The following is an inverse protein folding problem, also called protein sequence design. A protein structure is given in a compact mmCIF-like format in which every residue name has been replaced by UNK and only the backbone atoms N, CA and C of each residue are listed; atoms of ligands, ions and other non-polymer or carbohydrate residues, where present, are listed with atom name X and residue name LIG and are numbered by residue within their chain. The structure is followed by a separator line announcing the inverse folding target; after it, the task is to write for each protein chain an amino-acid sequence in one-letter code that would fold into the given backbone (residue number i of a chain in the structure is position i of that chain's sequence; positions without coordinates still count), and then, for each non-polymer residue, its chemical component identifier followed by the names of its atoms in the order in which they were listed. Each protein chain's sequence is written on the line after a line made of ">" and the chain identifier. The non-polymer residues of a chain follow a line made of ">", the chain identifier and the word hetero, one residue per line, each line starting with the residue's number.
data_IF_465880846481
#
_entry.id   IF_465880846481
#
_cell.length_a   1.000
_cell.length_b   1.000
_cell.length_c   1.000
_cell.angle_alpha   90.00
_cell.angle_beta   90.00
_cell.angle_gamma   90.00
#
_symmetry.space_group_name_H-M   'P 1'
#
loop_
_entity.id
_entity.type
_entity.pdbx_description
1 polymer ?
#
# COMPACT_ATOMS: atom_id res chain seq x y z
N UNK A 1 -3.94 12.44 -27.39
CA UNK A 1 -3.92 13.66 -26.06
C UNK A 1 -3.64 13.37 -24.75
N UNK A 2 -3.18 14.16 -24.53
CA UNK A 2 -3.04 13.92 -22.54
C UNK A 2 -3.64 14.77 -21.95
N UNK A 3 -4.54 14.30 -20.74
CA UNK A 3 -5.00 15.03 -19.66
C UNK A 3 -4.02 15.79 -18.67
N UNK A 4 -4.52 17.34 -18.74
CA UNK A 4 -3.73 17.68 -17.70
C UNK A 4 -4.12 18.00 -16.71
N UNK A 5 -4.07 18.01 -15.30
CA UNK A 5 -4.73 18.20 -14.43
C UNK A 5 -4.01 19.93 -13.59
N UNK A 6 -5.20 20.55 -13.32
CA UNK A 6 -4.82 21.93 -13.02
C UNK A 6 -5.46 22.21 -11.62
N UNK A 7 -4.32 22.68 -10.78
CA UNK A 7 -4.92 22.85 -9.27
C UNK A 7 -4.18 23.74 -8.86
N UNK A 8 -4.95 24.61 -7.78
CA UNK A 8 -3.89 25.98 -6.81
C UNK A 8 -3.15 25.60 -5.85
N UNK A 9 -2.03 26.24 -5.55
CA UNK A 9 -1.65 25.62 -4.29
C UNK A 9 -2.08 26.06 -2.97
N UNK A 10 -2.84 24.85 -1.97
CA UNK A 10 -3.30 25.03 -1.03
C UNK A 10 -2.52 24.17 0.14
N UNK A 11 -2.81 24.74 1.41
CA UNK A 11 -2.76 23.85 2.99
C UNK A 11 -4.29 23.45 2.71
N UNK A 12 -4.38 22.54 3.70
CA UNK A 12 -5.64 21.95 4.18
C UNK A 12 -5.13 21.64 5.89
N UNK A 13 -6.62 21.84 6.32
CA UNK A 13 -6.53 21.18 7.48
C UNK A 13 -6.96 19.83 8.52
N UNK A 14 -7.19 19.74 9.41
CA UNK A 14 -7.29 18.09 9.97
C UNK A 14 -8.27 17.27 9.16
N UNK A 15 -8.49 16.20 9.02
CA UNK A 15 -9.13 15.82 8.40
C UNK A 15 -10.00 14.86 9.72
N UNK A 16 -11.34 14.96 9.28
CA UNK A 16 -11.56 14.28 10.66
C UNK A 16 -12.29 13.23 10.22
N UNK A 17 -12.57 13.32 8.61
CA UNK A 17 -13.67 11.84 8.43
C UNK A 17 -12.72 11.09 7.27
N UNK A 18 -11.48 11.63 7.77
CA UNK A 18 -10.37 11.10 6.50
C UNK A 18 -10.66 11.55 5.05
N UNK A 19 -11.51 11.67 5.00
CA UNK A 19 -11.87 12.56 3.20
C UNK A 19 -11.87 13.78 2.88
N UNK A 20 -12.00 14.76 3.81
CA UNK A 20 -12.75 16.32 3.73
C UNK A 20 -11.80 17.24 4.94
N UNK A 21 -10.71 17.59 4.57
CA UNK A 21 -10.05 18.64 5.40
C UNK A 21 -10.79 19.51 5.79
N UNK A 22 -10.92 19.86 7.58
CA UNK A 22 -11.80 20.95 8.34
C UNK A 22 -12.00 22.25 7.06
N UNK A 23 -10.97 22.94 6.45
CA UNK A 23 -10.97 23.94 6.04
C UNK A 23 -9.36 23.70 4.53
N UNK A 24 -9.73 24.80 3.71
CA UNK A 24 -8.60 25.03 2.96
C UNK A 24 -8.20 25.80 2.85
N UNK A 25 -7.21 26.28 2.49
CA UNK A 25 -6.19 27.85 2.30
C UNK A 25 -5.49 27.69 0.89
N UNK A 26 -6.17 28.77 0.27
CA UNK A 26 -4.83 28.84 -0.90
C UNK A 26 -3.20 29.31 -0.50
N UNK A 27 -2.28 29.36 -1.19
CA UNK A 27 -0.87 29.72 -0.55
C UNK A 27 -0.38 30.10 -1.90
N UNK A 28 0.45 30.72 -1.58
CA UNK A 28 1.38 31.76 -2.73
C UNK A 28 2.56 31.32 -3.18
N UNK A 29 2.85 30.27 -1.63
CA UNK A 29 3.79 29.29 -1.81
C UNK A 29 4.20 27.97 -2.80
N UNK A 30 4.79 27.28 -3.72
CA UNK A 30 4.99 25.90 -4.28
C UNK A 30 5.54 24.96 -3.23
N UNK A 31 6.77 25.39 -2.03
CA UNK A 31 7.15 25.04 -0.87
C UNK A 31 6.19 24.06 -0.24
N UNK A 32 5.60 25.51 0.35
CA UNK A 32 4.18 24.84 1.51
C UNK A 32 3.08 23.70 0.24
N UNK A 33 2.99 23.57 -0.49
CA UNK A 33 1.93 23.02 -1.20
C UNK A 33 3.28 21.16 -1.15
N UNK A 34 4.36 21.74 -1.97
CA UNK A 34 5.24 20.13 -1.69
C UNK A 34 5.13 19.60 -0.27
N UNK A 35 5.39 20.42 0.68
CA UNK A 35 5.31 19.81 2.24
C UNK A 35 4.21 19.27 2.55
N UNK A 36 3.29 18.95 1.77
CA UNK A 36 1.93 18.39 2.14
C UNK A 36 1.89 17.07 1.56
N UNK A 37 2.88 16.78 1.03
CA UNK A 37 3.05 15.79 -0.48
C UNK A 37 2.98 14.57 0.60
N UNK A 38 2.75 13.04 -0.17
CA UNK A 38 3.25 12.04 0.65
C UNK A 38 4.53 11.50 0.40
N UNK A 39 5.37 11.73 -0.18
CA UNK A 39 6.56 11.10 -0.37
C UNK A 39 7.42 12.26 -1.47
N UNK A 40 8.66 12.08 -0.87
CA UNK A 40 10.08 13.32 -1.38
C UNK A 40 9.81 12.99 -3.10
N UNK A 41 9.49 11.66 -3.37
CA UNK A 41 9.68 11.92 -5.21
C UNK A 41 8.85 12.46 -5.69
N UNK A 42 7.61 12.86 -5.08
CA UNK A 42 6.11 13.16 -5.58
C UNK A 42 6.37 14.60 -5.15
N UNK A 43 7.25 15.26 -4.15
CA UNK A 43 7.14 16.39 -4.03
C UNK A 43 8.61 17.46 -4.18
N UNK A 44 8.24 17.51 -5.47
CA UNK A 44 9.15 18.25 -6.80
C UNK A 44 8.14 18.87 -7.67
N UNK A 45 8.57 20.33 -8.14
CA UNK A 45 8.06 20.83 -8.77
C UNK A 45 8.87 21.60 -10.26
N UNK A 46 8.26 21.59 -11.43
CA UNK A 46 9.27 22.73 -12.20
C UNK A 46 8.59 23.65 -13.02
N UNK A 47 8.80 24.86 -13.04
CA UNK A 47 8.47 25.61 -13.83
C UNK A 47 9.44 26.38 -14.82
N UNK A 48 8.97 26.57 -16.14
CA UNK A 48 9.88 27.33 -17.14
C UNK A 48 10.45 28.28 -16.42
N UNK A 49 9.81 29.18 -15.81
CA UNK A 49 10.46 30.67 -15.65
C UNK A 49 11.73 30.45 -14.29
N UNK A 50 11.31 29.95 -13.19
CA UNK A 50 11.65 29.89 -11.98
C UNK A 50 12.59 28.41 -11.81
N UNK A 51 12.65 27.18 -12.66
CA UNK A 51 13.38 26.26 -12.71
C UNK A 51 12.87 25.25 -11.76
N UNK A 52 13.45 24.25 -11.23
CA UNK A 52 12.95 23.33 -10.26
C UNK A 52 13.37 23.39 -9.08
N UNK A 53 12.38 23.22 -8.92
CA UNK A 53 11.73 23.43 -6.94
C UNK A 53 12.03 21.69 -6.05
N UNK A 54 12.96 21.59 -5.19
CA UNK A 54 13.17 19.56 -5.04
C UNK A 54 13.33 20.44 -3.34
N UNK A 55 12.65 21.06 -2.26
CA UNK A 55 12.98 21.06 -0.89
C UNK A 55 12.94 19.90 -0.37
N UNK A 56 12.96 18.46 -0.59
CA UNK A 56 13.12 17.49 0.56
C UNK A 56 13.93 16.68 -0.82
N UNK A 57 14.21 16.89 -1.23
CA UNK A 57 15.79 15.96 -1.98
C UNK A 57 15.29 14.77 -2.27
N UNK A 58 13.86 15.01 -3.32
CA UNK A 58 13.19 13.90 -3.63
C UNK A 58 14.14 13.15 -5.32
N UNK A 59 14.52 14.33 -5.99
CA UNK A 59 15.74 14.25 -7.15
C UNK A 59 16.87 12.91 -6.77
N UNK A 60 17.06 13.27 -5.42
CA UNK A 60 18.39 12.20 -4.58
C UNK A 60 17.39 10.94 -4.61
N UNK A 61 16.22 10.93 -3.47
CA UNK A 61 15.79 10.08 -3.61
C UNK A 61 15.50 8.90 -4.85
N UNK A 62 15.03 9.41 -6.02
CA UNK A 62 14.36 8.94 -6.93
C UNK A 62 15.78 8.47 -7.55
N UNK A 63 16.69 9.20 -7.98
CA UNK A 63 18.44 8.29 -8.08
C UNK A 63 18.71 7.32 -7.50
N UNK A 64 18.86 7.70 -6.30
CA UNK A 64 19.04 6.41 -5.06
C UNK A 64 18.06 4.93 -4.79
N UNK A 65 16.83 5.03 -5.98
CA UNK A 65 15.45 4.42 -5.69
C UNK A 65 15.18 4.07 -4.18
N UNK A 66 14.68 5.58 -3.18
CA UNK A 66 14.67 5.21 -1.86
C UNK A 66 12.56 5.89 -2.53
N UNK A 67 12.55 5.22 -1.44
CA UNK A 67 10.82 5.63 -1.05
C UNK A 67 10.47 6.33 0.21
N UNK A 68 11.07 7.42 0.34
CA UNK A 68 10.83 8.14 1.80
C UNK A 68 9.91 9.32 2.14
N UNK A 69 8.69 9.31 3.11
CA UNK A 69 7.78 10.31 3.25
C UNK A 69 8.36 11.46 3.33
N UNK A 70 7.53 12.69 2.86
CA UNK A 70 7.69 14.30 2.97
C UNK A 70 7.61 14.33 5.07
N UNK A 71 8.99 15.14 5.53
CA UNK A 71 8.97 15.59 6.47
C UNK A 71 8.69 13.80 8.05
N UNK A 72 7.68 14.22 8.72
CA UNK A 72 8.04 12.98 9.91
C UNK A 72 6.87 11.87 9.24
N UNK A 73 7.16 11.01 9.15
CA UNK A 73 6.06 9.91 8.65
C UNK A 73 5.25 9.24 9.20
N UNK A 74 5.00 9.28 10.74
CA UNK A 74 4.24 9.23 11.16
C UNK A 74 2.76 10.19 10.89
N UNK A 75 3.64 10.99 11.21
CA UNK A 75 2.52 12.56 11.25
C UNK A 75 1.45 12.45 9.80
N UNK A 76 2.63 12.24 8.83
CA UNK A 76 2.08 12.10 7.29
C UNK A 76 1.26 11.18 7.41
N UNK A 77 1.23 10.10 7.95
CA UNK A 77 0.21 9.13 8.14
C UNK A 77 -1.03 9.34 8.36
N UNK A 78 -0.92 9.86 9.80
CA UNK A 78 -2.03 10.22 10.65
C UNK A 78 -3.31 11.64 10.17
N UNK A 79 -2.22 12.24 9.17
CA UNK A 79 -3.26 13.18 8.47
C UNK A 79 -3.90 12.45 7.01
N UNK A 80 -3.59 11.32 6.13
CA UNK A 80 -4.26 10.47 5.60
C UNK A 80 -3.88 9.40 5.31
N UNK A 81 -4.25 8.38 6.04
CA UNK A 81 -3.88 7.04 5.93
C UNK A 81 -3.55 6.39 4.87
N UNK A 82 -4.12 6.93 3.53
CA UNK A 82 -4.38 6.12 2.17
C UNK A 82 -3.18 6.02 1.81
N UNK A 83 -2.35 7.32 2.61
CA UNK A 83 -0.60 7.26 1.71
C UNK A 83 0.14 5.97 2.21
N UNK A 84 -0.29 5.02 3.44
CA UNK A 84 0.55 4.25 3.19
C UNK A 84 0.47 3.06 2.14
N UNK A 85 -1.04 2.91 1.58
CA UNK A 85 -1.26 1.71 0.78
C UNK A 85 -0.87 2.17 -0.79
N UNK A 86 -0.76 3.65 -0.67
CA UNK A 86 -0.23 4.62 -2.13
C UNK A 86 1.27 4.40 -1.83
N UNK A 87 2.10 4.11 -0.63
CA UNK A 87 3.31 3.68 -0.95
C UNK A 87 3.95 2.28 -0.91
N UNK A 88 3.28 0.99 -0.49
CA UNK A 88 3.45 -0.02 -1.28
C UNK A 88 2.69 0.27 -2.18
N UNK A 89 2.10 0.81 -2.73
CA UNK A 89 2.22 0.60 -4.90
C UNK A 89 3.20 1.29 -5.69
N UNK A 90 3.50 2.65 -4.74
CA UNK A 90 5.26 3.62 -5.51
C UNK A 90 6.45 2.62 -5.37
N UNK A 91 6.34 1.90 -4.10
CA UNK A 91 7.44 1.34 -3.87
C UNK A 91 7.55 -0.19 -4.93
N UNK A 92 6.52 -0.88 -5.34
CA UNK A 92 6.19 -1.64 -6.16
C UNK A 92 5.96 -1.25 -7.76
N UNK A 93 5.78 -0.49 -8.02
CA UNK A 93 5.43 0.25 -9.24
C UNK A 93 6.85 1.07 -9.91
N UNK A 94 7.76 1.38 -8.88
CA UNK A 94 8.79 1.94 -9.59
C UNK A 94 10.32 0.97 -8.87
N UNK A 95 9.76 0.21 -8.07
CA UNK A 95 11.48 -0.43 -7.95
C UNK A 95 12.03 0.03 -6.80
N UNK A 96 11.48 0.88 -6.23
CA UNK A 96 11.46 1.45 -4.89
C UNK A 96 11.95 0.66 -3.55
N UNK A 97 13.19 1.35 -3.11
CA UNK A 97 13.38 0.63 -1.56
C UNK A 97 12.85 1.45 -0.45
N UNK A 98 11.77 1.32 0.35
CA UNK A 98 11.49 2.00 1.52
C UNK A 98 12.32 2.55 2.49
N UNK A 99 12.55 3.60 2.72
CA UNK A 99 13.17 4.49 3.79
C UNK A 99 12.76 3.86 5.33
N UNK A 100 13.93 3.13 6.00
CA UNK A 100 13.80 2.54 7.17
C UNK A 100 12.49 3.25 8.36
N UNK A 101 12.71 4.24 8.61
CA UNK A 101 11.58 5.44 9.42
C UNK A 101 10.28 5.18 8.31
N UNK A 102 10.47 5.86 7.41
CA UNK A 102 9.35 5.18 6.41
C UNK A 102 8.31 4.35 6.43
N UNK A 103 9.20 2.71 6.87
CA UNK A 103 8.70 1.61 6.46
C UNK A 103 8.14 1.03 7.74
N UNK A 104 8.91 1.57 9.21
CA UNK A 104 8.54 1.61 10.49
C UNK A 104 7.43 1.95 10.85
N UNK A 105 6.99 3.42 10.05
CA UNK A 105 5.89 4.04 10.57
C UNK A 105 4.64 3.20 9.71
N UNK A 106 4.77 3.01 8.66
CA UNK A 106 3.69 2.16 7.28
C UNK A 106 3.50 1.14 7.86
N UNK A 107 4.21 0.04 8.79
CA UNK A 107 3.42 -0.76 9.57
C UNK A 107 2.80 -0.28 11.02
N UNK A 108 3.61 0.67 11.46
CA UNK A 108 2.74 1.00 12.90
C UNK A 108 1.48 1.40 13.00
N UNK A 109 1.22 2.48 11.83
CA UNK A 109 -0.03 3.19 11.70
C UNK A 109 -0.89 2.20 10.43
N UNK A 110 -0.81 1.55 10.25
CA UNK A 110 -1.63 0.39 9.25
C UNK A 110 -2.97 0.25 9.81
N UNK A 111 -3.28 0.52 11.13
CA UNK A 111 -4.73 0.36 11.54
C UNK A 111 -5.34 1.35 11.13
N UNK A 112 -4.79 2.89 11.09
CA UNK A 112 -5.56 3.94 10.74
C UNK A 112 -6.21 3.83 9.30
N UNK A 113 -6.01 2.69 8.44
CA UNK A 113 -6.55 2.88 6.95
C UNK A 113 -8.19 1.91 7.81
N UNK A 114 -8.32 1.10 8.56
CA UNK A 114 -9.41 1.01 8.61
C UNK A 114 -10.90 2.16 8.68
N UNK A 115 -10.50 3.24 8.75
CA UNK A 115 -11.48 4.37 8.81
C UNK A 115 -11.31 5.22 7.21
N UNK A 116 -10.98 4.13 6.51
CA UNK A 116 -10.74 4.83 5.47
C UNK A 116 -11.89 4.54 4.59
N UNK A 117 -12.37 5.18 3.30
CA UNK A 117 -13.71 4.92 2.82
C UNK A 117 -12.77 3.48 1.62
N UNK A 118 -13.88 2.31 1.88
CA UNK A 118 -13.72 1.37 1.34
C UNK A 118 -13.26 1.73 -0.63
N UNK A 119 -13.81 2.04 -1.13
CA UNK A 119 -13.60 2.71 -2.40
C UNK A 119 -11.89 3.20 -2.72
N UNK A 120 -11.49 4.48 -1.86
CA UNK A 120 -10.31 4.67 -1.86
C UNK A 120 -9.44 3.20 -1.81
N UNK A 121 -9.36 2.51 -0.85
CA UNK A 121 -8.60 1.60 -0.47
C UNK A 121 -8.84 0.86 -1.68
N UNK A 122 -10.28 0.36 -2.58
CA UNK A 122 -10.38 -0.65 -3.43
C UNK A 122 -9.45 -0.01 -4.38
N UNK A 123 -9.86 1.33 -4.97
CA UNK A 123 -9.22 1.77 -6.04
C UNK A 123 -7.87 1.71 -6.15
N UNK A 124 -6.37 2.27 -4.68
CA UNK A 124 -5.14 1.86 -4.94
C UNK A 124 -5.07 0.20 -5.06
N UNK A 125 -5.92 -0.82 -4.65
CA UNK A 125 -5.41 -1.84 -4.31
C UNK A 125 -5.48 -2.53 -5.85
N UNK A 126 -6.58 -1.94 -6.89
CA UNK A 126 -6.81 -2.70 -7.91
C UNK A 126 -5.74 -2.16 -8.78
N UNK A 127 -5.10 -0.44 -8.51
CA UNK A 127 -3.65 -0.63 -8.98
C UNK A 127 -2.70 -0.95 -8.86
N UNK A 128 -2.48 -1.69 -7.79
CA UNK A 128 -1.31 -2.31 -6.95
C UNK A 128 -1.77 -3.78 -7.65
N UNK A 129 -2.09 -4.36 -7.41
CA UNK A 129 -2.45 -6.24 -8.18
C UNK A 129 -2.11 -6.58 -8.97
N UNK A 130 -2.20 -5.57 -10.29
CA UNK A 130 -1.39 -6.06 -11.18
C UNK A 130 -0.12 -6.39 -11.64
N UNK A 131 0.61 -5.31 -10.57
CA UNK A 131 2.08 -4.82 -10.75
C UNK A 131 2.83 -6.25 -9.58
N UNK A 132 2.41 -6.38 -8.61
CA UNK A 132 3.20 -7.31 -7.58
C UNK A 132 3.59 -8.62 -7.70
N UNK A 133 4.90 -8.61 -7.46
CA UNK A 133 5.46 -10.09 -7.44
C UNK A 133 4.77 -10.50 -5.66
N UNK A 134 5.14 -11.87 -5.73
CA UNK A 134 4.89 -12.60 -4.69
C UNK A 134 6.16 -12.54 -3.58
N UNK A 135 7.43 -11.58 -3.65
CA UNK A 135 8.03 -11.18 -3.07
C UNK A 135 7.26 -10.18 -2.54
N UNK A 136 6.67 -9.31 -3.57
CA UNK A 136 6.44 -7.66 -2.99
C UNK A 136 4.86 -8.18 -1.95
N UNK A 137 4.06 -9.45 -1.90
CA UNK A 137 2.71 -9.36 -1.46
C UNK A 137 3.28 -10.11 -0.12
N UNK A 138 4.54 -10.79 -0.42
CA UNK A 138 5.13 -11.31 1.47
C UNK A 138 5.77 -10.54 2.06
N UNK A 139 6.38 -9.14 1.59
CA UNK A 139 6.78 -7.88 2.10
C UNK A 139 5.53 -7.38 2.98
N UNK A 140 4.62 -7.12 2.37
CA UNK A 140 4.09 -5.79 2.64
C UNK A 140 2.76 -6.36 3.22
N UNK A 141 2.53 -7.91 3.40
CA UNK A 141 1.51 -8.59 4.38
C UNK A 141 0.77 -8.09 5.41
N UNK A 142 1.34 -7.50 6.63
CA UNK A 142 1.28 -7.15 7.21
C UNK A 142 0.29 -5.67 7.19
N UNK A 143 0.58 -4.78 6.55
CA UNK A 143 -0.44 -4.29 5.50
C UNK A 143 -1.56 -4.47 4.93
N UNK A 144 -1.46 -4.98 4.14
CA UNK A 144 -2.27 -5.75 3.46
C UNK A 144 -3.37 -6.48 4.11
N UNK A 145 -3.09 -7.25 5.18
CA UNK A 145 -3.86 -7.65 6.52
C UNK A 145 -4.52 -6.75 6.57
N UNK A 146 -3.95 -5.66 6.97
CA UNK A 146 -5.07 -4.36 7.43
C UNK A 146 -5.92 -4.08 6.59
N UNK A 147 -5.80 -4.18 5.66
CA UNK A 147 -6.83 -3.76 4.38
C UNK A 147 -7.88 -4.53 3.96
N UNK A 148 -7.39 -5.64 4.21
CA UNK A 148 -8.10 -7.02 3.48
C UNK A 148 -7.91 -7.96 4.47
N UNK A 149 -9.08 -7.66 5.90
CA UNK A 149 -8.69 -8.77 7.04
C UNK A 149 -8.89 -10.15 7.12
N UNK A 150 -9.27 -10.55 5.66
CA UNK A 150 -9.23 -12.20 5.36
C UNK A 150 -7.86 -12.88 5.14
N UNK A 151 -6.89 -11.80 4.94
CA UNK A 151 -5.62 -11.80 4.78
C UNK A 151 -4.92 -12.27 6.15
N UNK A 152 -5.23 -11.24 7.30
CA UNK A 152 -4.68 -11.81 8.68
C UNK A 152 -4.52 -12.74 8.89
N UNK A 153 -5.36 -13.59 9.01
CA UNK A 153 -5.31 -14.61 9.68
C UNK A 153 -4.57 -16.35 8.90
N UNK A 154 -4.14 -15.73 7.86
CA UNK A 154 -3.52 -16.93 6.68
C UNK A 154 -1.84 -16.52 6.84
N UNK A 155 -1.47 -15.29 7.32
CA UNK A 155 0.02 -15.05 7.44
C UNK A 155 0.71 -16.43 8.52
N UNK A 156 2.09 -16.51 7.65
CA UNK A 156 2.22 -17.61 9.08
C UNK A 156 1.72 -18.83 9.44
N UNK A 157 0.42 -19.05 8.81
CA UNK A 157 -0.83 -20.35 8.97
C UNK A 157 -0.26 -21.70 8.21
N UNK A 158 0.04 -22.82 9.18
CA UNK A 158 0.77 -24.14 8.88
C UNK A 158 -0.26 -25.15 8.14
N UNK A 159 -0.11 -25.25 7.30
CA UNK A 159 -1.41 -25.48 6.38
C UNK A 159 -1.43 -27.43 6.72
N UNK A 160 -0.47 -28.08 7.86
CA UNK A 160 0.11 -29.08 8.20
C UNK A 160 -0.40 -30.43 6.94
N UNK A 161 0.41 -29.88 5.85
CA UNK A 161 0.36 -30.83 4.89
C UNK A 161 1.55 -31.28 4.48
N UNK A 162 1.96 -32.58 3.11
CA UNK A 162 3.22 -32.71 2.86
C UNK A 162 3.17 -32.21 1.68
N UNK A 163 2.55 -31.30 0.80
CA UNK A 163 2.57 -31.20 -0.16
C UNK A 163 2.42 -29.99 -0.78
N UNK A 164 2.25 -28.88 1.07
CA UNK A 164 2.77 -27.39 1.04
C UNK A 164 3.99 -27.23 1.91
N UNK A 165 4.78 -26.20 0.62
CA UNK A 165 6.30 -26.02 0.88
C UNK A 165 6.04 -24.56 1.51
N UNK A 166 5.02 -24.18 1.52
CA UNK A 166 4.73 -22.83 2.18
C UNK A 166 4.09 -22.73 2.94
N UNK A 167 3.72 -21.23 3.48
CA UNK A 167 2.64 -21.23 4.61
C UNK A 167 1.14 -20.87 3.22
N UNK A 168 0.33 -20.56 4.65
CA UNK A 168 -1.25 -20.39 3.63
C UNK A 168 -1.13 -18.82 2.63
N UNK A 169 -0.26 -17.87 3.36
CA UNK A 169 0.04 -16.36 2.89
C UNK A 169 0.78 -16.38 1.90
N UNK A 170 1.70 -16.81 2.05
CA UNK A 170 3.13 -17.27 1.08
C UNK A 170 2.90 -18.19 -0.17
N UNK A 171 1.94 -19.31 -0.16
CA UNK A 171 1.16 -20.25 -0.94
C UNK A 171 0.54 -18.95 -2.07
N UNK A 172 -0.63 -18.14 -1.40
CA UNK A 172 -1.64 -17.39 -1.51
C UNK A 172 -0.93 -16.54 -2.64
N UNK A 173 0.21 -15.61 -2.85
CA UNK A 173 1.33 -15.03 -2.44
C UNK A 173 1.86 -15.20 -4.43
N UNK A 174 2.27 -16.67 -4.16
CA UNK A 174 2.74 -17.17 -5.52
C UNK A 174 2.42 -17.21 -6.29
N UNK A 175 0.29 -17.72 -6.25
CA UNK A 175 -0.27 -18.19 -6.92
C UNK A 175 -0.94 -16.29 -7.22
N UNK A 176 -1.47 -15.68 -6.71
CA UNK A 176 -1.70 -14.35 -7.38
C UNK A 176 -0.53 -13.63 -8.07
N UNK A 177 0.71 -14.03 -8.34
CA UNK A 177 1.75 -13.79 -8.63
C UNK A 177 1.94 -14.18 -9.93
N UNK A 178 1.59 -15.88 -10.09
CA UNK A 178 1.66 -16.94 -11.00
C UNK A 178 0.52 -16.42 -12.07
N UNK A 179 -0.52 -16.15 -12.08
CA UNK A 179 -1.82 -15.71 -13.17
C UNK A 179 -1.64 -14.24 -13.51
N UNK A 180 -1.96 -14.27 -14.78
CA UNK A 180 -1.60 -12.91 -15.81
C UNK A 180 -2.02 -11.89 -14.67
N UNK A 181 -1.37 -10.53 -15.37
CA UNK A 181 -1.74 -9.33 -14.74
C UNK A 181 -3.14 -8.85 -15.03
N UNK A 182 -4.16 -9.40 -15.50
CA UNK A 182 -5.56 -9.17 -15.44
C UNK A 182 -5.82 -9.10 -14.17
N UNK A 183 -6.73 -7.60 -13.86
CA UNK A 183 -7.31 -7.59 -12.25
C UNK A 183 -8.23 -8.51 -11.52
N UNK A 184 -8.97 -9.16 -12.38
CA UNK A 184 -9.84 -9.78 -11.88
C UNK A 184 -9.65 -11.18 -11.86
N UNK A 185 -8.69 -11.84 -12.43
CA UNK A 185 -7.72 -13.14 -11.99
C UNK A 185 -7.03 -12.94 -10.71
N UNK A 186 -6.04 -11.68 -10.49
CA UNK A 186 -5.46 -11.30 -9.39
C UNK A 186 -6.13 -11.49 -7.97
N UNK A 187 -7.39 -10.89 -8.20
CA UNK A 187 -8.32 -10.41 -7.26
C UNK A 187 -8.87 -11.83 -7.01
N UNK A 188 -9.45 -12.84 -7.93
CA UNK A 188 -9.79 -14.76 -7.60
C UNK A 188 -8.51 -15.10 -6.86
N UNK A 189 -6.89 -14.96 -7.13
CA UNK A 189 -6.01 -15.86 -6.90
C UNK A 189 -6.12 -15.04 -5.83
N UNK A 190 -5.43 -13.84 -5.20
CA UNK A 190 -5.48 -13.57 -3.62
C UNK A 190 -6.43 -13.78 -2.86
N UNK A 191 -7.68 -14.15 -3.03
CA UNK A 191 -9.21 -14.05 -2.44
C UNK A 191 -9.38 -15.80 -2.25
N UNK A 192 -8.78 -16.60 -3.26
CA UNK A 192 -9.34 -17.72 -3.37
C UNK A 192 -9.11 -18.92 -2.10
N UNK A 193 -8.27 -18.36 -1.25
CA UNK A 193 -8.15 -19.80 -0.14
C UNK A 193 -8.18 -18.90 1.54
N UNK A 194 -8.74 -18.02 1.55
CA UNK A 194 -9.00 -16.91 2.35
C UNK A 194 -10.27 -18.12 3.63
N UNK A 195 -11.26 -19.02 3.35
CA UNK A 195 -11.95 -19.55 3.74
C UNK A 195 -11.07 -20.82 4.34
N UNK A 196 -10.02 -20.96 4.12
CA UNK A 196 -9.13 -22.10 4.47
C UNK A 196 -8.77 -22.29 5.81
N UNK A 197 -8.34 -21.27 6.84
CA UNK A 197 -8.13 -20.74 8.42
C UNK A 197 -9.79 -21.30 9.30
N UNK A 198 -10.72 -20.50 8.84
CA UNK A 198 -11.79 -20.99 9.13
C UNK A 198 -12.81 -22.49 8.84
N UNK A 199 -12.22 -23.30 8.23
CA UNK A 199 -12.44 -24.62 8.03
C UNK A 199 -11.60 -25.45 8.30
N UNK A 200 -10.16 -24.90 8.87
CA UNK A 200 -9.55 -25.88 9.06
C UNK A 200 -9.65 -27.21 10.11
N UNK A 201 -9.31 -28.47 10.01
CA UNK A 201 -9.97 -29.46 10.73
C UNK A 201 -8.37 -30.38 10.65
N UNK A 202 -8.04 -31.29 11.63
CA UNK A 202 -6.86 -32.31 11.77
C UNK A 202 -7.50 -33.66 11.49
N UNK A 203 -6.95 -34.29 10.77
CA UNK A 203 -7.48 -36.02 10.86
C UNK A 203 -6.28 -36.41 12.20
N UNK A 204 -6.72 -37.67 12.66
CA UNK A 204 -6.11 -38.38 13.81
C UNK A 204 -4.44 -38.70 13.36
N UNK A 205 -3.70 -38.69 12.22
CA UNK A 205 -2.82 -38.85 11.82
C UNK A 205 -2.29 -37.14 12.30
N UNK A 206 -2.58 -36.25 12.63
CA UNK A 206 -1.97 -34.65 12.44
C UNK A 206 -1.94 -33.74 10.96
N UNK A 207 -2.66 -34.55 9.97
CA UNK A 207 -2.76 -33.99 8.48
C UNK A 207 -3.81 -33.08 8.44
N UNK A 208 -3.27 -31.69 8.19
CA UNK A 208 -4.38 -30.67 7.94
C UNK A 208 -5.67 -31.09 6.77
N UNK A 209 -6.99 -30.51 6.99
CA UNK A 209 -8.01 -30.98 6.00
C UNK A 209 -9.05 -29.66 5.63
N UNK A 210 -9.78 -28.98 5.00
CA UNK A 210 -10.39 -27.53 4.63
C UNK A 210 -11.62 -27.84 3.85
N UNK A 211 -12.21 -28.68 4.03
CA UNK A 211 -13.40 -29.49 3.66
C UNK A 211 -14.68 -28.17 3.90
N UNK A 212 -15.03 -27.42 2.62
CA UNK A 212 -16.03 -26.45 2.24
C UNK A 212 -15.42 -24.87 2.16
N UNK A 213 -13.67 -24.89 1.87
CA UNK A 213 -13.34 -23.43 1.99
C UNK A 213 -13.34 -22.39 1.08
N UNK A 214 -14.02 -22.75 0.03
CA UNK A 214 -14.19 -22.40 -1.60
C UNK A 214 -15.85 -21.83 -1.17
#
# INVERSE_FOLDING_TARGET
>A
GGVVEITTFRTEGAYRDNRHPDWVKFLDSVESDLARRDYTVNAMAYSPTRGFADPFDGRVDLESKVLRAVGDPVTRFQEDSLRILRGVRFAVKYGLTVDPATEDAMESQAQLMDNLAEERVFDELCKLLPLVSAEDLCRFAPILGAVIPELQPMIGFDQHSPHHAYDLFTHTAHVTAGVSADLMLRWAALLHDTGKVATFTRDATGRGHFYGHA
#
